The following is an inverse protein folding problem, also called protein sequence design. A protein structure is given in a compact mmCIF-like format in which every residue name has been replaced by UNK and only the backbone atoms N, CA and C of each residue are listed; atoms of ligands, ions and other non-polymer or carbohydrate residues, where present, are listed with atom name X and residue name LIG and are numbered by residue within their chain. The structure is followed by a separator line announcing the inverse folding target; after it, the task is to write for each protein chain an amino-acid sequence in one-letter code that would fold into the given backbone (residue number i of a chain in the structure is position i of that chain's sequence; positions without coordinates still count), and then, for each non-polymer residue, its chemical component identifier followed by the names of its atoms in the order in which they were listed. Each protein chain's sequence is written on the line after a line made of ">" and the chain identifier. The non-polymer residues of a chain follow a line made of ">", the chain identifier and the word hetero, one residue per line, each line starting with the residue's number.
data_IF_164261225372
#
_entry.id   IF_164261225372
#
_cell.length_a   1.000
_cell.length_b   1.000
_cell.length_c   1.000
_cell.angle_alpha   90.00
_cell.angle_beta   90.00
_cell.angle_gamma   90.00
#
_symmetry.space_group_name_H-M   'P 1'
#
loop_
_entity.id
_entity.type
_entity.pdbx_description
1 polymer ?
#
# COMPACT_ATOMS: atom_id res chain seq x y z
N UNK A 1 -33.13 -5.88 14.39
CA UNK A 1 -32.47 -4.61 14.11
C UNK A 1 -33.22 -3.37 13.94
N UNK A 2 -32.61 -2.52 14.81
CA UNK A 2 -33.04 -1.20 14.45
C UNK A 2 -32.84 -0.38 13.91
N UNK A 3 -33.20 0.41 12.68
CA UNK A 3 -32.57 1.31 11.84
C UNK A 3 -32.40 2.31 12.54
N UNK A 4 -31.14 2.92 12.60
CA UNK A 4 -30.80 4.35 13.05
C UNK A 4 -31.38 5.31 12.77
N UNK A 5 -32.02 6.57 13.06
CA UNK A 5 -32.59 7.52 12.70
C UNK A 5 -32.86 8.24 11.83
N UNK A 6 -31.11 8.21 11.16
CA UNK A 6 -31.14 9.59 9.91
C UNK A 6 -30.53 8.31 9.11
N UNK A 7 -30.67 7.63 9.42
CA UNK A 7 -29.97 6.25 7.74
C UNK A 7 -31.62 5.75 6.76
N UNK A 8 -30.61 6.12 5.91
CA UNK A 8 -31.56 6.18 4.49
C UNK A 8 -31.80 4.51 3.75
N UNK A 9 -31.00 3.63 4.62
CA UNK A 9 -30.67 2.37 4.95
C UNK A 9 -32.25 1.58 5.06
N UNK A 10 -32.34 0.31 4.06
CA UNK A 10 -33.22 -0.16 4.01
C UNK A 10 -32.90 -1.38 3.78
N UNK A 11 -33.17 -2.17 4.89
CA UNK A 11 -33.31 -4.10 4.40
C UNK A 11 -34.14 -4.42 3.39
N UNK A 12 -33.20 -5.24 2.62
CA UNK A 12 -33.85 -5.90 1.15
C UNK A 12 -34.92 -6.92 1.45
N UNK A 13 -34.86 -7.23 2.49
CA UNK A 13 -35.40 -8.32 3.44
C UNK A 13 -35.97 -8.03 4.86
N UNK A 14 -37.06 -7.60 5.25
CA UNK A 14 -37.56 -6.66 6.27
C UNK A 14 -37.38 -7.37 7.81
N UNK A 15 -37.84 -9.04 7.20
CA UNK A 15 -37.69 -9.99 7.98
C UNK A 15 -36.50 -10.74 8.68
N UNK A 16 -35.38 -10.45 8.15
CA UNK A 16 -34.31 -10.96 8.56
C UNK A 16 -33.65 -10.71 10.18
N UNK A 17 -33.13 -11.58 10.62
CA UNK A 17 -32.59 -11.43 12.00
C UNK A 17 -30.76 -11.14 11.68
N UNK A 18 -30.48 -10.34 12.83
CA UNK A 18 -28.91 -10.27 13.04
C UNK A 18 -28.25 -11.51 12.65
N UNK A 19 -28.34 -12.66 13.15
CA UNK A 19 -27.77 -13.84 12.82
C UNK A 19 -28.05 -14.35 11.77
N UNK A 20 -29.34 -14.26 11.18
CA UNK A 20 -29.32 -14.94 9.59
C UNK A 20 -28.30 -13.97 8.41
N UNK A 21 -28.30 -12.69 8.29
CA UNK A 21 -27.52 -11.57 8.12
C UNK A 21 -26.05 -12.07 8.22
N UNK A 22 -25.69 -12.18 9.29
CA UNK A 22 -24.16 -12.78 9.79
C UNK A 22 -23.55 -14.05 9.42
N UNK A 23 -24.50 -15.27 8.72
CA UNK A 23 -24.26 -16.15 8.55
C UNK A 23 -24.38 -16.10 6.75
N UNK A 24 -25.05 -15.26 5.84
CA UNK A 24 -24.84 -14.94 4.65
C UNK A 24 -23.69 -13.62 4.17
N UNK A 25 -23.22 -13.44 5.16
CA UNK A 25 -21.79 -12.69 4.68
C UNK A 25 -21.00 -12.87 3.95
N UNK A 26 -20.67 -12.25 2.84
CA UNK A 26 -19.75 -13.32 1.76
C UNK A 26 -18.83 -12.11 2.07
N UNK A 27 -17.29 -12.81 1.90
CA UNK A 27 -16.10 -12.00 1.93
C UNK A 27 -15.97 -11.64 0.29
N UNK A 28 -15.30 -10.02 0.22
CA UNK A 28 -15.13 -9.46 -0.89
C UNK A 28 -14.09 -9.80 -1.95
N UNK A 29 -13.08 -10.70 -1.36
CA UNK A 29 -12.06 -10.92 -1.78
C UNK A 29 -10.63 -10.26 -1.93
N UNK A 30 -10.84 -8.94 -0.84
CA UNK A 30 -10.04 -7.97 -1.18
C UNK A 30 -9.46 -8.40 0.65
N UNK A 31 -7.66 -8.90 -0.31
CA UNK A 31 -6.62 -9.06 1.05
C UNK A 31 -5.96 -7.99 1.27
N UNK A 32 -5.32 -7.47 1.94
CA UNK A 32 -4.25 -6.67 2.44
C UNK A 32 -3.83 -7.00 3.82
N UNK A 33 -2.57 -5.81 3.76
CA UNK A 33 -1.75 -5.80 4.99
C UNK A 33 -1.05 -6.98 5.67
N UNK A 34 -0.43 -8.08 4.83
CA UNK A 34 0.26 -9.19 5.39
C UNK A 34 1.84 -8.52 5.30
N UNK A 35 2.08 -7.31 4.49
CA UNK A 35 3.67 -7.01 4.60
C UNK A 35 3.05 -5.36 4.95
N UNK A 36 2.21 -5.11 5.72
CA UNK A 36 2.12 -3.55 6.31
C UNK A 36 2.79 -2.72 6.28
N UNK A 37 2.64 -1.47 5.58
CA UNK A 37 3.78 -0.21 5.29
C UNK A 37 3.30 0.87 7.00
N UNK A 38 4.11 1.42 7.43
CA UNK A 38 4.85 1.94 8.42
C UNK A 38 5.72 2.28 8.69
N UNK A 39 5.76 3.70 9.68
CA UNK A 39 6.85 3.92 10.42
C UNK A 39 7.90 2.89 11.07
N UNK A 40 7.36 2.58 11.82
CA UNK A 40 7.67 1.66 13.13
C UNK A 40 8.10 0.15 12.68
N UNK A 41 9.47 0.07 12.55
CA UNK A 41 9.84 -1.72 12.42
C UNK A 41 9.49 -2.45 13.29
N UNK A 42 8.44 -2.52 14.28
CA UNK A 42 7.86 -3.29 15.43
C UNK A 42 6.79 -3.70 15.00
N UNK A 43 6.06 -2.85 13.99
CA UNK A 43 4.50 -2.92 13.88
C UNK A 43 4.32 -3.10 12.37
N UNK A 44 5.49 -2.44 11.48
CA UNK A 44 5.36 -3.02 9.87
C UNK A 44 7.00 -3.02 8.87
N UNK A 45 5.97 -4.12 8.18
CA UNK A 45 7.12 -4.42 7.22
C UNK A 45 7.79 -4.00 6.29
N UNK A 46 7.36 -3.14 5.75
CA UNK A 46 8.00 -1.85 4.66
C UNK A 46 8.05 -0.42 5.59
N UNK A 47 8.48 0.27 4.99
CA UNK A 47 9.19 1.31 5.29
C UNK A 47 7.97 2.59 4.32
N UNK A 48 7.53 3.68 4.55
CA UNK A 48 6.81 4.51 3.82
C UNK A 48 7.89 4.24 2.30
N UNK A 49 9.26 3.80 1.81
CA UNK A 49 9.63 3.68 0.63
C UNK A 49 9.32 2.30 0.12
N UNK A 50 8.35 1.64 0.66
CA UNK A 50 8.15 0.38 0.34
C UNK A 50 9.52 -0.96 0.72
N UNK A 51 10.59 -0.24 1.54
CA UNK A 51 11.44 -1.22 1.55
C UNK A 51 11.00 -2.11 3.11
N UNK A 52 11.88 -3.15 2.83
CA UNK A 52 11.43 -4.16 3.69
C UNK A 52 12.52 -3.55 5.15
N UNK A 53 12.02 -3.49 5.96
CA UNK A 53 13.07 -3.03 7.25
C UNK A 53 13.95 -4.19 7.74
N UNK A 54 15.04 -3.82 7.83
CA UNK A 54 16.17 -4.59 7.69
C UNK A 54 16.83 -5.70 6.41
N UNK A 55 16.66 -4.90 5.54
CA UNK A 55 17.27 -5.33 4.03
C UNK A 55 17.80 -4.16 3.35
N UNK A 56 18.56 -4.43 2.30
CA UNK A 56 19.46 -3.23 2.00
C UNK A 56 18.32 -2.58 0.54
N UNK A 57 18.12 -3.96 -0.06
CA UNK A 57 17.30 -3.27 -1.64
C UNK A 57 16.15 -3.83 -1.88
N UNK A 58 15.50 -4.88 -0.99
CA UNK A 58 14.17 -5.62 -0.79
C UNK A 58 13.07 -4.36 -0.71
N UNK A 59 12.22 -4.68 -1.87
CA UNK A 59 11.21 -3.90 -1.44
C UNK A 59 9.94 -4.57 -1.99
N UNK A 60 8.52 -4.39 -1.23
CA UNK A 60 7.40 -4.90 -1.78
C UNK A 60 6.57 -3.63 -1.94
N UNK A 61 5.68 -3.83 -3.10
CA UNK A 61 4.87 -3.40 -4.05
C UNK A 61 3.57 -4.19 -4.23
N UNK A 62 2.46 -4.30 -3.45
CA UNK A 62 1.23 -5.24 -3.95
C UNK A 62 0.63 -4.70 -2.94
N UNK A 63 -1.08 -5.18 -3.11
CA UNK A 63 -2.01 -4.88 -2.33
C UNK A 63 -1.31 -5.42 -0.68
N UNK A 64 -0.38 -6.37 -0.47
CA UNK A 64 -0.20 -6.52 1.30
C UNK A 64 0.71 -5.27 1.87
N UNK A 65 1.40 -4.34 1.22
CA UNK A 65 1.86 -3.03 2.00
C UNK A 65 0.63 -2.70 2.65
N UNK A 66 -0.77 -2.28 1.83
CA UNK A 66 -1.81 -1.13 2.06
C UNK A 66 -1.63 -1.95 4.02
N UNK A 67 -1.97 -0.56 4.87
CA UNK A 67 -2.63 -0.72 5.95
C UNK A 67 -3.71 -1.66 6.61
N UNK A 68 -4.83 -0.50 5.37
CA UNK A 68 -5.90 -0.56 5.33
C UNK A 68 -7.11 -0.97 4.19
N UNK A 69 -7.74 -1.59 3.98
CA UNK A 69 -9.18 -1.73 2.88
C UNK A 69 -9.14 -0.42 2.44
N UNK A 70 -9.47 -0.05 1.45
CA UNK A 70 -10.13 1.21 0.98
C UNK A 70 -12.03 1.08 1.04
N UNK A 71 -12.44 1.81 1.23
CA UNK A 71 -13.80 1.78 0.54
C UNK A 71 -14.50 1.78 -0.85
N UNK A 72 -13.91 0.65 -1.33
CA UNK A 72 -14.76 0.53 -2.57
C UNK A 72 -13.45 -1.22 -2.62
N UNK A 73 -13.63 -1.27 -4.23
CA UNK A 73 -12.20 -1.95 -5.26
C UNK A 73 -10.86 -1.39 -4.59
N UNK A 74 -10.34 -2.67 -4.61
CA UNK A 74 -8.42 -2.03 -4.40
C UNK A 74 -7.96 -2.45 -5.40
N UNK A 75 -8.48 -2.22 -6.26
CA UNK A 75 -7.08 -1.80 -7.71
C UNK A 75 -6.76 -0.90 -7.96
N UNK A 76 -7.89 0.37 -7.73
CA UNK A 76 -7.19 1.15 -7.86
C UNK A 76 -6.08 2.11 -7.28
N UNK A 77 -6.99 1.85 -5.80
CA UNK A 77 -5.60 2.85 -4.79
C UNK A 77 -4.09 1.59 -5.15
N UNK A 78 -4.12 0.11 -5.33
CA UNK A 78 -2.93 -0.79 -5.09
C UNK A 78 -2.21 -0.02 -6.62
N UNK A 79 -2.78 0.10 -7.93
CA UNK A 79 -2.03 0.72 -8.98
C UNK A 79 -1.48 2.35 -8.41
N UNK A 80 -2.17 2.77 -7.87
CA UNK A 80 -1.58 4.38 -7.59
C UNK A 80 -0.47 4.25 -7.10
N UNK A 81 -0.64 3.72 -5.42
CA UNK A 81 0.25 3.26 -4.80
C UNK A 81 1.59 2.30 -5.52
N UNK A 82 1.67 1.49 -6.18
CA UNK A 82 2.72 0.65 -7.00
C UNK A 82 3.10 2.20 -7.98
N UNK A 83 2.57 2.40 -8.83
CA UNK A 83 2.99 3.78 -9.61
C UNK A 83 3.58 4.89 -8.68
N UNK A 84 3.73 5.47 -7.48
CA UNK A 84 4.37 5.96 -6.76
C UNK A 84 5.72 5.05 -6.52
N UNK A 85 5.65 4.38 -5.51
CA UNK A 85 6.63 3.18 -5.71
C UNK A 85 7.55 3.31 -6.81
N UNK A 86 7.39 2.36 -7.55
CA UNK A 86 7.82 2.99 -8.95
C UNK A 86 8.93 3.81 -8.79
N UNK A 87 7.98 5.09 -9.06
CA UNK A 87 9.35 6.59 -9.09
C UNK A 87 10.15 6.58 -8.07
N UNK A 88 9.63 6.20 -6.60
CA UNK A 88 10.39 6.36 -5.46
C UNK A 88 11.57 5.60 -6.14
N UNK A 89 11.90 4.08 -6.16
CA UNK A 89 12.69 3.01 -6.35
C UNK A 89 13.71 3.24 -7.54
N UNK A 90 12.97 4.05 -8.94
CA UNK A 90 13.71 4.44 -9.88
C UNK A 90 14.69 5.98 -9.20
N UNK A 91 14.02 6.43 -8.89
CA UNK A 91 14.81 8.06 -7.91
C UNK A 91 16.39 7.66 -6.98
N UNK A 92 15.52 6.55 -5.98
CA UNK A 92 17.23 6.16 -5.21
C UNK A 92 17.68 5.31 -6.13
N UNK A 93 17.59 4.55 -7.56
CA UNK A 93 18.75 3.63 -7.75
C UNK A 93 19.23 3.61 -9.35
N UNK A 94 18.34 5.46 -9.83
CA UNK A 94 18.70 6.25 -10.61
C UNK A 94 20.38 6.23 -10.98
N UNK A 95 21.11 6.45 -12.15
CA UNK A 95 22.90 6.45 -12.36
C UNK A 95 23.13 7.50 -11.43
N UNK A 96 23.61 6.96 -10.70
CA UNK A 96 24.68 7.82 -9.96
C UNK A 96 25.48 8.58 -10.49
N UNK A 97 25.49 9.66 -10.70
CA UNK A 97 26.34 10.77 -11.71
C UNK A 97 27.54 10.69 -11.58
N UNK A 98 28.10 9.67 -12.61
CA UNK A 98 29.32 9.15 -12.69
C UNK A 98 29.84 10.41 -12.44
N UNK A 99 31.04 10.58 -11.20
CA UNK A 99 31.83 11.34 -11.11
C UNK A 99 32.60 11.80 -12.06
N UNK A 100 32.24 12.92 -13.22
CA UNK A 100 33.21 12.98 -14.43
C UNK A 100 34.99 12.94 -13.91
N UNK A 101 35.89 12.18 -14.37
CA UNK A 101 36.73 12.64 -13.84
C UNK A 101 36.96 13.82 -13.82
N UNK A 102 37.60 14.57 -12.84
CA UNK A 102 38.38 16.28 -13.10
C UNK A 102 39.32 15.74 -14.08
N UNK A 103 39.22 16.17 -15.52
CA UNK A 103 40.34 16.54 -16.10
C UNK A 103 41.09 17.14 -15.33
N UNK A 104 42.19 16.46 -14.89
CA UNK A 104 43.59 17.43 -14.17
C UNK A 104 44.16 18.20 -15.60
N UNK A 105 43.93 19.16 -15.57
CA UNK A 105 44.73 19.91 -16.74
C UNK A 105 46.19 19.52 -16.86
N UNK A 106 46.60 18.67 -17.96
CA UNK A 106 47.49 18.36 -18.45
C UNK A 106 47.83 19.73 -19.48
N UNK A 107 48.19 20.28 -18.76
CA UNK A 107 48.81 21.83 -19.17
C UNK A 107 49.92 22.25 -18.16
N UNK A 108 50.64 21.23 -18.34
CA UNK A 108 51.97 21.15 -17.22
C UNK A 108 53.04 21.96 -18.13
N UNK A 109 53.00 22.90 -18.58
CA UNK A 109 54.01 24.12 -19.11
C UNK A 109 54.68 24.89 -17.74
#
# INVERSE_FOLDING_TARGET
>A
MAKAPESNLALVKPNVTGAELAQSFVSGSHYVGSARMGEDSKTAVVDTNTKVYGTDNLHVVDASIHPDVPTGNTQVAVMIVAEGAAEKIMKMNGPKKAKMPQQEDALGI
#
